data_IF_628084504694
#
_entry.id   IF_628084504694
#
_cell.length_a   1.000
_cell.length_b   1.000
_cell.length_c   1.000
_cell.angle_alpha   90.00
_cell.angle_beta   90.00
_cell.angle_gamma   90.00
#
_symmetry.space_group_name_H-M   'P 1'
#
loop_
_entity.id
_entity.type
_entity.pdbx_description
1 polymer ?
#
# COMPACT_ATOMS: atom_id res chain seq x y z
N UNK A 1 -16.94 15.03 19.27
CA UNK A 1 -16.47 14.43 18.31
C UNK A 1 -16.89 12.58 18.27
N UNK A 2 -16.73 12.33 16.74
CA UNK A 2 -17.14 10.75 16.26
C UNK A 2 -15.99 9.97 16.04
N UNK A 3 -15.39 8.80 16.51
CA UNK A 3 -14.47 7.98 15.47
C UNK A 3 -14.78 7.89 14.31
N UNK A 4 -14.30 7.29 13.47
CA UNK A 4 -14.65 6.39 12.50
C UNK A 4 -13.09 5.69 11.26
N UNK A 5 -13.96 4.23 12.24
CA UNK A 5 -13.16 3.59 10.92
C UNK A 5 -13.36 2.85 9.82
N UNK A 6 -12.52 2.77 8.54
CA UNK A 6 -13.33 2.63 7.31
C UNK A 6 -12.50 1.23 6.67
N UNK A 7 -13.04 0.07 6.51
CA UNK A 7 -12.45 -0.67 5.94
C UNK A 7 -13.16 -1.25 4.70
N UNK A 8 -13.14 -2.14 4.03
CA UNK A 8 -13.67 -2.64 2.72
C UNK A 8 -14.96 -2.96 2.57
N UNK A 9 -15.55 -3.33 3.96
CA UNK A 9 -17.27 -3.70 4.12
C UNK A 9 -17.54 -2.22 4.26
N UNK A 10 -16.85 -1.16 4.31
CA UNK A 10 -17.37 0.35 4.75
C UNK A 10 -16.77 1.26 5.85
N UNK A 11 -18.07 1.52 6.48
CA UNK A 11 -17.53 2.87 7.81
C UNK A 11 -18.00 2.17 8.97
N UNK A 12 -17.61 2.16 10.19
CA UNK A 12 -17.70 2.03 11.26
C UNK A 12 -17.73 3.22 12.21
N UNK A 13 -18.42 3.54 12.99
CA UNK A 13 -18.84 4.56 13.72
C UNK A 13 -19.00 4.69 15.24
N UNK A 14 -18.33 4.99 16.05
CA UNK A 14 -18.19 5.24 17.57
C UNK A 14 -19.49 5.94 17.97
N UNK A 15 -20.06 5.86 19.10
CA UNK A 15 -21.05 6.85 19.48
C UNK A 15 -20.25 8.23 19.41
N UNK A 16 -21.25 9.04 19.25
CA UNK A 16 -20.60 10.69 19.19
C UNK A 16 -20.48 10.90 20.33
N UNK A 17 -19.98 11.96 21.33
CA UNK A 17 -19.66 12.38 22.30
C UNK A 17 -19.06 14.03 22.35
N UNK A 18 -19.22 14.62 23.73
CA UNK A 18 -18.96 15.92 23.61
C UNK A 18 -17.47 15.71 23.94
N UNK A 19 -16.32 16.67 23.43
CA UNK A 19 -14.82 16.73 23.96
C UNK A 19 -14.90 17.81 25.24
N UNK A 20 -16.00 18.82 25.60
CA UNK A 20 -16.45 19.59 26.66
C UNK A 20 -16.76 18.96 27.91
N UNK A 21 -17.83 18.07 27.69
CA UNK A 21 -18.05 17.36 28.89
C UNK A 21 -17.51 16.23 28.75
N UNK A 22 -16.89 15.54 28.02
CA UNK A 22 -16.02 14.37 28.25
C UNK A 22 -14.69 14.44 27.64
N UNK A 23 -13.98 15.13 28.67
CA UNK A 23 -12.61 15.27 28.41
C UNK A 23 -11.42 14.44 28.50
N UNK A 24 -11.62 13.26 29.63
CA UNK A 24 -10.94 12.18 29.66
C UNK A 24 -11.28 11.26 28.38
N UNK A 25 -12.25 11.05 27.83
CA UNK A 25 -12.70 10.11 26.59
C UNK A 25 -11.51 10.92 25.29
N UNK A 26 -11.79 12.24 25.03
CA UNK A 26 -10.96 12.88 24.38
C UNK A 26 -9.49 12.62 24.19
N UNK A 27 -8.72 12.63 25.63
CA UNK A 27 -7.24 12.84 26.05
C UNK A 27 -6.92 11.14 25.44
N UNK A 28 -7.86 10.05 25.97
CA UNK A 28 -7.91 8.96 25.92
C UNK A 28 -7.87 8.14 24.40
N UNK A 29 -8.90 9.33 23.37
CA UNK A 29 -8.87 9.21 22.07
C UNK A 29 -7.49 9.04 21.37
N UNK A 30 -6.93 10.81 21.87
CA UNK A 30 -5.27 11.18 21.26
C UNK A 30 -4.24 10.12 21.78
N UNK A 31 -4.24 9.90 22.85
CA UNK A 31 -3.32 8.79 23.29
C UNK A 31 -3.36 7.65 22.64
N UNK A 32 -4.11 6.76 22.59
CA UNK A 32 -4.62 5.91 21.80
C UNK A 32 -3.88 5.98 20.31
N UNK A 33 -4.41 6.74 19.47
CA UNK A 33 -3.59 7.14 18.30
C UNK A 33 -2.12 7.39 18.57
N UNK A 34 -1.25 7.94 19.01
CA UNK A 34 -0.59 8.18 19.48
C UNK A 34 0.20 6.58 19.77
N UNK A 35 -0.33 6.17 20.50
CA UNK A 35 0.43 4.66 20.69
C UNK A 35 0.45 3.62 19.83
N UNK A 36 -0.99 3.56 19.27
CA UNK A 36 -0.66 2.80 18.21
C UNK A 36 0.04 2.53 17.03
N UNK A 37 0.18 1.42 16.42
CA UNK A 37 1.90 0.98 15.66
C UNK A 37 0.86 1.65 14.65
N UNK A 38 1.59 1.89 13.21
CA UNK A 38 1.22 2.24 12.39
C UNK A 38 0.37 1.23 11.18
N UNK A 39 0.94 -0.05 11.22
CA UNK A 39 -0.15 -1.17 10.78
C UNK A 39 -1.69 -0.80 11.21
N UNK A 40 -1.96 -0.56 12.43
CA UNK A 40 -3.13 -0.32 13.31
C UNK A 40 -3.85 1.17 12.89
N UNK A 41 -2.99 2.33 12.62
CA UNK A 41 -3.21 3.28 11.81
C UNK A 41 -3.73 3.34 10.66
N UNK A 42 -3.13 2.30 9.94
CA UNK A 42 -3.94 1.61 8.40
C UNK A 42 -3.10 1.85 7.37
N UNK A 43 -1.67 2.17 8.22
CA UNK A 43 -0.67 2.45 6.69
C UNK A 43 -0.10 0.62 6.53
N UNK A 44 0.05 0.95 5.43
CA UNK A 44 0.34 -0.65 4.69
C UNK A 44 2.00 -0.13 5.10
N UNK A 45 2.05 -2.30 5.49
CA UNK A 45 3.56 -2.45 6.52
C UNK A 45 4.48 -3.13 5.20
N UNK A 46 3.79 -2.54 4.30
CA UNK A 46 5.29 -3.68 2.81
C UNK A 46 6.03 -2.03 2.49
N UNK A 47 5.15 -0.83 2.89
CA UNK A 47 5.86 0.58 2.23
C UNK A 47 6.65 1.00 3.56
N UNK A 48 8.05 1.02 3.47
CA UNK A 48 8.88 1.27 4.80
C UNK A 48 9.33 2.83 4.29
N UNK A 49 9.95 3.60 5.34
CA UNK A 49 10.25 4.91 5.46
C UNK A 49 9.43 5.65 5.54
N UNK A 50 9.98 6.73 5.67
CA UNK A 50 9.01 7.90 5.90
C UNK A 50 8.75 9.53 5.20
N UNK A 51 8.28 10.34 4.67
CA UNK A 51 7.74 10.86 4.06
C UNK A 51 8.78 11.60 3.05
N UNK A 52 8.86 11.14 1.82
CA UNK A 52 10.00 12.24 1.23
C UNK A 52 11.26 10.72 0.88
N UNK A 53 10.98 9.65 1.20
CA UNK A 53 12.03 8.57 1.55
C UNK A 53 11.20 6.80 1.68
N UNK A 54 10.49 6.63 1.24
CA UNK A 54 9.58 5.47 1.06
C UNK A 54 10.22 4.46 -0.24
N UNK A 55 10.13 3.36 0.46
CA UNK A 55 10.62 2.47 -0.49
C UNK A 55 10.18 0.72 -0.09
N UNK A 56 10.12 0.09 -1.02
CA UNK A 56 9.36 -1.33 -0.64
C UNK A 56 10.81 -2.56 -1.09
N UNK A 57 10.24 -2.99 -0.22
CA UNK A 57 11.74 -4.46 -0.20
C UNK A 57 11.22 -5.55 -0.97
N UNK A 58 11.64 -5.92 -1.54
CA UNK A 58 11.37 -7.69 -2.31
C UNK A 58 12.52 -8.27 -1.93
N UNK A 59 12.57 -9.70 -1.82
CA UNK A 59 13.39 -10.84 -2.63
C UNK A 59 13.30 -11.51 -3.51
N UNK A 60 14.24 -11.39 -4.63
CA UNK A 60 14.70 -11.89 -5.68
C UNK A 60 15.61 -12.67 -5.68
N UNK A 61 15.33 -14.27 -5.96
CA UNK A 61 16.94 -15.35 -5.94
C UNK A 61 17.66 -15.05 -4.62
N UNK A 62 17.08 -15.38 -3.48
CA UNK A 62 17.52 -15.37 -2.07
C UNK A 62 18.17 -13.80 -2.10
N UNK A 63 18.08 -13.00 -2.90
CA UNK A 63 18.49 -11.64 -2.46
C UNK A 63 17.65 -10.75 -2.39
N UNK A 64 18.05 -9.67 -1.13
CA UNK A 64 17.30 -8.74 -1.07
C UNK A 64 17.20 -7.47 -1.74
N UNK A 65 16.52 -7.02 -2.44
CA UNK A 65 16.28 -5.69 -3.73
C UNK A 65 15.27 -4.59 -2.74
N UNK A 66 15.88 -3.04 -3.22
CA UNK A 66 14.84 -2.10 -2.73
C UNK A 66 14.95 -1.24 -3.40
N UNK A 67 13.59 -0.90 -3.83
CA UNK A 67 13.19 0.32 -4.45
C UNK A 67 12.34 1.53 -3.93
N UNK A 68 13.15 2.63 -4.16
CA UNK A 68 12.83 3.75 -3.67
C UNK A 68 11.62 4.60 -4.56
N UNK A 69 10.10 4.94 -3.57
CA UNK A 69 9.18 5.41 -4.39
C UNK A 69 9.19 6.63 -4.62
N UNK A 70 9.43 7.21 -6.07
CA UNK A 70 9.56 8.49 -6.68
C UNK A 70 8.08 9.03 -6.70
N UNK A 71 7.52 9.12 -8.23
CA UNK A 71 6.38 10.17 -8.54
C UNK A 71 5.31 8.85 -8.47
N UNK A 72 4.17 9.34 -7.76
CA UNK A 72 3.26 8.64 -7.96
C UNK A 72 2.77 8.57 -9.55
N UNK A 73 2.49 7.78 -10.59
CA UNK A 73 1.83 6.95 -11.83
C UNK A 73 -0.09 7.58 -11.81
N UNK A 74 -0.36 6.32 -10.71
CA UNK A 74 -1.78 6.58 -10.49
C UNK A 74 -1.93 6.03 -8.92
N UNK A 75 -3.36 6.74 -8.46
CA UNK A 75 -3.51 6.83 -7.51
C UNK A 75 -5.45 6.49 -7.48
N UNK A 76 -5.98 4.81 -7.16
CA UNK A 76 -6.73 5.30 -7.03
C UNK A 76 -7.62 5.51 -5.85
N UNK A 77 -8.50 6.56 -5.39
CA UNK A 77 -9.02 6.82 -4.53
C UNK A 77 -10.23 6.44 -4.19
N UNK A 78 -10.42 5.17 -3.55
CA UNK A 78 -11.97 4.22 -3.63
C UNK A 78 -11.76 3.61 -2.00
N UNK A 79 -12.82 3.43 -1.57
CA UNK A 79 -12.88 2.80 -0.12
C UNK A 79 -13.35 1.31 -0.83
N UNK A 80 -14.38 0.90 -1.65
CA UNK A 80 -14.54 -0.78 -2.39
C UNK A 80 -13.93 -0.54 -3.75
N UNK A 81 -12.50 -1.84 -3.80
CA UNK A 81 -12.09 -1.68 -5.24
C UNK A 81 -10.97 -2.67 -4.70
N UNK A 82 -10.33 -2.36 -5.95
CA UNK A 82 -8.74 -2.74 -6.11
C UNK A 82 -7.65 -1.82 -4.99
N UNK A 83 -8.05 -0.75 -4.96
CA UNK A 83 -7.10 0.59 -4.12
C UNK A 83 -5.77 1.04 -4.90
N UNK A 84 -5.81 0.53 -6.15
CA UNK A 84 -4.75 0.32 -7.04
C UNK A 84 -3.76 1.34 -7.38
N UNK A 85 -2.23 1.11 -6.81
CA UNK A 85 -1.89 2.62 -6.17
C UNK A 85 -0.57 2.03 -7.25
N UNK A 86 -0.08 2.70 -8.38
CA UNK A 86 1.01 2.79 -9.00
C UNK A 86 2.10 4.02 -9.11
N UNK A 87 3.73 3.58 -8.75
CA UNK A 87 4.49 4.54 -8.40
C UNK A 87 5.59 3.84 -9.41
N UNK A 88 6.01 5.26 -9.94
CA UNK A 88 7.41 4.38 -10.60
C UNK A 88 8.80 4.92 -9.50
N UNK A 89 9.41 4.06 -9.90
CA UNK A 89 10.60 3.92 -8.53
C UNK A 89 11.77 3.10 -9.44
N UNK A 90 12.98 3.92 -8.74
CA UNK A 90 14.44 3.21 -8.57
C UNK A 90 14.85 2.07 -7.76
N UNK A 91 15.50 1.35 -8.24
CA UNK A 91 16.19 0.32 -7.59
C UNK A 91 18.08 0.79 -6.88
N UNK A 92 18.22 0.49 -6.13
CA UNK A 92 19.59 0.60 -5.46
C UNK A 92 20.88 0.37 -6.35
N UNK A 93 20.50 -0.35 -7.05
CA UNK A 93 21.60 -0.60 -8.35
C UNK A 93 21.49 0.54 -9.76
N UNK A 94 22.36 1.19 -10.14
CA UNK A 94 21.76 2.30 -10.89
C UNK A 94 21.61 2.32 -12.34
N UNK A 95 20.46 3.06 -13.09
CA UNK A 95 20.16 2.39 -13.95
C UNK A 95 18.83 2.25 -15.13
N UNK A 96 18.11 1.63 -14.05
CA UNK A 96 17.20 1.50 -14.46
C UNK A 96 15.57 1.85 -13.59
N UNK A 97 14.91 2.51 -14.26
CA UNK A 97 13.42 2.71 -13.87
C UNK A 97 12.24 1.26 -13.66
N UNK A 98 11.65 1.57 -12.82
CA UNK A 98 10.73 0.52 -12.36
C UNK A 98 9.40 1.46 -12.25
N UNK A 99 8.09 0.05 -12.23
CA UNK A 99 6.78 0.50 -11.46
C UNK A 99 6.37 -0.33 -10.65
N UNK A 100 6.21 0.11 -9.50
CA UNK A 100 5.92 -0.59 -8.23
C UNK A 100 4.19 -0.58 -8.36
N UNK A 101 3.20 -1.26 -9.02
CA UNK A 101 1.95 -1.35 -8.23
C UNK A 101 1.49 -2.22 -7.18
N UNK A 102 1.02 -1.33 -6.48
CA UNK A 102 0.36 -2.16 -5.60
C UNK A 102 -1.59 -2.38 -5.15
N UNK A 103 -2.01 -3.35 -5.32
CA UNK A 103 -3.52 -3.46 -5.41
C UNK A 103 -3.89 -4.53 -4.43
N UNK A 104 -4.92 -4.44 -3.72
CA UNK A 104 -5.80 -5.61 -3.59
C UNK A 104 -6.26 -6.42 -4.44
N UNK A 105 -6.01 -7.82 -4.03
CA UNK A 105 -6.41 -8.92 -5.12
C UNK A 105 -7.72 -9.59 -4.32
N UNK A 106 -8.50 -10.07 -5.48
CA UNK A 106 -9.47 -10.96 -4.86
C UNK A 106 -9.33 -12.20 -5.17
N UNK A 107 -9.15 -13.20 -4.52
CA UNK A 107 -8.22 -14.85 -4.27
C UNK A 107 -9.35 -15.78 -5.80
N UNK A 108 -10.70 -15.44 -5.75
CA UNK A 108 -11.58 -15.43 -7.09
C UNK A 108 -11.01 -15.23 -8.48
N UNK A 109 -9.78 -14.59 -8.22
CA UNK A 109 -9.18 -14.24 -9.42
C UNK A 109 -7.88 -14.65 -9.83
N UNK A 110 -7.97 -14.83 -11.25
CA UNK A 110 -6.36 -14.89 -11.56
C UNK A 110 -5.32 -13.70 -11.13
N UNK A 111 -4.03 -14.56 -10.55
CA UNK A 111 -2.80 -13.28 -9.84
C UNK A 111 -2.96 -12.47 -11.42
N UNK A 112 -2.30 -11.28 -11.45
CA UNK A 112 -2.21 -10.43 -12.32
C UNK A 112 -0.28 -10.51 -12.66
N UNK A 113 0.33 -10.98 -11.57
CA UNK A 113 1.78 -11.32 -11.91
C UNK A 113 2.33 -12.48 -12.58
N UNK A 114 1.17 -13.35 -12.14
CA UNK A 114 1.80 -14.49 -13.65
C UNK A 114 1.56 -14.47 -14.49
N UNK A 115 0.13 -14.00 -15.24
CA UNK A 115 0.04 -13.34 -16.89
C UNK A 115 1.10 -12.17 -16.84
N UNK A 116 1.23 -11.56 -16.16
CA UNK A 116 2.63 -10.64 -16.93
C UNK A 116 3.96 -11.45 -17.05
N UNK A 117 3.95 -12.28 -16.09
CA UNK A 117 5.15 -12.91 -16.78
C UNK A 117 5.40 -13.87 -17.60
N UNK A 118 3.87 -14.66 -18.26
CA UNK A 118 3.79 -15.05 -19.37
C UNK A 118 4.09 -14.31 -20.66
N UNK A 119 4.11 -13.34 -20.37
CA UNK A 119 3.46 -12.10 -21.75
C UNK A 119 4.88 -11.64 -22.34
N UNK A 120 5.52 -11.61 -21.05
CA UNK A 120 7.41 -11.35 -20.85
C UNK A 120 7.75 -12.44 -21.74
N UNK A 121 7.93 -13.99 -20.77
CA UNK A 121 8.40 -14.90 -21.69
C UNK A 121 7.74 -15.51 -22.92
N UNK A 122 6.69 -15.07 -23.25
CA UNK A 122 6.59 -15.25 -25.24
C UNK A 122 7.04 -14.02 -26.28
N UNK A 123 7.48 -13.11 -25.20
CA UNK A 123 8.60 -11.88 -26.11
C UNK A 123 7.51 -10.99 -26.62
N UNK A 124 6.56 -11.13 -25.89
CA UNK A 124 5.32 -9.96 -26.65
C UNK A 124 6.25 -8.50 -27.08
N UNK A 125 5.86 -7.58 -27.24
CA UNK A 125 6.38 -6.24 -27.71
C UNK A 125 5.26 -4.94 -27.58
N UNK A 126 5.58 -3.70 -26.88
CA UNK A 126 4.69 -3.12 -26.39
C UNK A 126 3.94 -2.91 -24.93
N UNK A 127 4.12 -4.05 -24.43
CA UNK A 127 3.57 -4.42 -22.65
C UNK A 127 4.59 -3.99 -21.59
N UNK A 128 4.17 -3.83 -20.43
CA UNK A 128 4.79 -3.84 -19.26
C UNK A 128 5.81 -5.09 -19.07
N UNK A 129 6.79 -5.09 -18.69
CA UNK A 129 7.78 -6.19 -18.40
C UNK A 129 7.41 -6.50 -17.24
N UNK A 130 7.86 -7.91 -17.25
CA UNK A 130 7.61 -8.72 -15.44
C UNK A 130 8.96 -8.51 -15.20
N UNK A 131 8.71 -7.96 -13.57
CA UNK A 131 10.23 -7.83 -13.26
C UNK A 131 10.22 -8.89 -11.71
N UNK A 132 8.70 -8.86 -10.45
CA UNK A 132 8.59 -9.72 -9.68
C UNK A 132 7.01 -9.48 -9.28
N UNK A 133 6.68 -10.39 -8.35
CA UNK A 133 4.77 -10.11 -7.36
C UNK A 133 5.24 -10.70 -6.49
N UNK A 134 4.60 -10.73 -5.80
CA UNK A 134 4.17 -11.31 -4.85
C UNK A 134 2.71 -11.10 -3.97
N UNK A 135 2.78 -12.40 -2.77
CA UNK A 135 1.31 -11.98 -2.62
C UNK A 135 1.31 -11.57 -1.22
N UNK A 136 0.89 -10.69 -0.27
CA UNK A 136 1.66 -9.97 1.42
C UNK A 136 -0.11 -10.96 1.78
#
# INVERSE_FOLDING_TARGET
MRLWAFDRLGAVTSQSFDIHENALMFISVVLGYLWMAPKDLGFDPTIYGEKGSRYVEITRDARPERYHLDDVIKRQRCVAGRATTCWEVHGDKSGQSFVVKDSWEYKERPEEGPLLKKVTDAGVKNGAEYHYHEIV
#
